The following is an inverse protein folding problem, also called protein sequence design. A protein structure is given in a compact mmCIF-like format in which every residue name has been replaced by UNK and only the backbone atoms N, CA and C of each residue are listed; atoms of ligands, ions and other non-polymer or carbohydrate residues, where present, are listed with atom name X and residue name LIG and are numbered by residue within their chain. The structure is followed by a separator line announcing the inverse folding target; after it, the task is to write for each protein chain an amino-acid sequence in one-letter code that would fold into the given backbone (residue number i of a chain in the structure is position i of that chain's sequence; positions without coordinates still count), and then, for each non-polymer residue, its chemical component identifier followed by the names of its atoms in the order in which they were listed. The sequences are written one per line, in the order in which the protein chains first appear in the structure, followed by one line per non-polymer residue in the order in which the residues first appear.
data_IF_614864262632
#
_entry.id   IF_614864262632
#
_cell.length_a   1.000
_cell.length_b   1.000
_cell.length_c   1.000
_cell.angle_alpha   90.00
_cell.angle_beta   90.00
_cell.angle_gamma   90.00
#
_symmetry.space_group_name_H-M   'P 1'
#
loop_
_entity.id
_entity.type
_entity.pdbx_description
1 polymer ?
#
# COMPACT_ATOMS: atom_id res chain seq x y z
N UNK A 1 16.12 8.40 -17.79
CA UNK A 1 15.10 8.30 -18.04
C UNK A 1 14.29 9.87 -17.64
N UNK A 2 13.69 10.27 -18.22
CA UNK A 2 13.51 12.05 -18.23
C UNK A 2 11.43 12.11 -18.33
N UNK A 3 10.85 10.68 -17.71
CA UNK A 3 9.32 11.05 -17.57
C UNK A 3 8.85 11.35 -16.04
N UNK A 4 9.06 12.45 -15.81
CA UNK A 4 8.98 12.70 -14.53
C UNK A 4 7.07 12.92 -14.18
N UNK A 5 6.16 12.72 -15.00
CA UNK A 5 5.07 12.03 -14.61
C UNK A 5 4.77 10.34 -13.96
N UNK A 6 5.82 9.67 -15.17
CA UNK A 6 5.71 7.93 -14.71
C UNK A 6 6.36 8.21 -13.26
N UNK A 7 7.32 8.89 -13.02
CA UNK A 7 8.30 8.92 -11.87
C UNK A 7 7.28 9.15 -10.60
N UNK A 8 6.14 10.66 -10.88
CA UNK A 8 5.34 11.00 -9.85
C UNK A 8 4.21 9.53 -9.41
N UNK A 9 3.98 8.86 -10.78
CA UNK A 9 2.92 7.85 -10.00
C UNK A 9 3.53 6.67 -9.59
N UNK A 10 4.79 6.42 -10.19
CA UNK A 10 5.46 5.24 -9.41
C UNK A 10 5.71 5.41 -7.77
N UNK A 11 6.33 7.06 -7.50
CA UNK A 11 6.66 7.54 -6.66
C UNK A 11 5.15 7.32 -5.27
N UNK A 12 4.07 7.50 -5.91
CA UNK A 12 2.80 7.47 -5.07
C UNK A 12 2.67 5.88 -4.61
N UNK A 13 3.06 5.17 -5.65
CA UNK A 13 2.80 3.98 -5.47
C UNK A 13 4.01 3.34 -4.41
N UNK A 14 5.21 3.76 -4.37
CA UNK A 14 6.64 3.37 -3.54
C UNK A 14 6.31 3.83 -2.27
N UNK A 15 5.23 5.38 -2.07
CA UNK A 15 5.06 5.71 -0.54
C UNK A 15 4.05 5.01 -0.40
N UNK A 16 2.91 4.36 -1.31
CA UNK A 16 1.99 3.34 -0.33
C UNK A 16 2.69 2.08 -0.07
N UNK A 17 3.64 1.53 -0.92
CA UNK A 17 4.29 0.81 -0.45
C UNK A 17 5.06 -0.03 1.13
N UNK A 18 5.34 1.64 1.79
CA UNK A 18 5.92 1.96 3.20
C UNK A 18 4.66 0.88 3.71
N UNK A 19 3.12 0.49 3.59
CA UNK A 19 2.34 -0.60 4.61
C UNK A 19 3.43 -1.83 4.47
N UNK A 20 3.89 -2.54 4.01
CA UNK A 20 4.39 -3.89 3.45
C UNK A 20 5.30 -3.97 4.69
N UNK A 21 6.43 -2.53 5.05
CA UNK A 21 7.06 -2.78 6.33
C UNK A 21 5.99 -2.20 7.55
N UNK A 22 5.29 -1.52 7.55
CA UNK A 22 3.83 -1.53 8.48
C UNK A 22 3.68 -3.22 9.23
N UNK A 23 3.44 -3.61 8.54
CA UNK A 23 2.72 -5.50 8.58
C UNK A 23 4.18 -5.56 9.30
N UNK A 24 4.98 -5.81 8.37
CA UNK A 24 5.91 -6.93 8.89
C UNK A 24 7.20 -6.60 10.03
N UNK A 25 7.34 -4.74 10.12
CA UNK A 25 8.18 -4.36 11.86
C UNK A 25 7.28 -3.73 12.78
N UNK A 26 6.08 -2.79 12.21
CA UNK A 26 6.02 -2.03 12.70
C UNK A 26 4.88 -2.65 13.61
N UNK A 27 3.73 -3.20 13.17
CA UNK A 27 2.78 -4.12 13.99
C UNK A 27 2.90 -4.85 14.84
N UNK A 28 3.96 -5.83 14.54
CA UNK A 28 4.79 -6.92 15.28
C UNK A 28 5.49 -6.06 16.85
N UNK A 29 5.71 -5.24 16.57
CA UNK A 29 6.69 -4.31 17.47
C UNK A 29 5.73 -3.52 18.42
N UNK A 30 4.60 -3.17 17.86
CA UNK A 30 3.46 -2.65 18.49
C UNK A 30 2.69 -3.83 19.54
N UNK A 31 2.35 -4.35 18.52
CA UNK A 31 1.59 -5.81 19.45
C UNK A 31 2.63 -6.01 21.09
N UNK A 32 3.58 -6.60 20.97
CA UNK A 32 4.09 -6.55 21.57
C UNK A 32 4.92 -5.28 22.73
N UNK A 33 5.18 -4.16 22.41
CA UNK A 33 5.60 -3.38 23.53
C UNK A 33 4.68 -2.20 23.91
N UNK A 34 3.52 -2.14 23.39
CA UNK A 34 2.72 -1.41 23.44
C UNK A 34 1.34 -2.12 23.85
N UNK A 35 0.83 -3.01 22.96
CA UNK A 35 -0.20 -3.78 23.27
C UNK A 35 -0.02 -5.10 24.37
N UNK A 36 0.94 -5.08 24.61
CA UNK A 36 1.89 -5.96 25.50
C UNK A 36 0.83 -7.79 25.00
N UNK A 37 0.59 -8.12 23.20
CA UNK A 37 -0.07 -8.70 23.26
C UNK A 37 1.64 -10.40 23.46
N UNK A 38 1.02 -11.61 23.67
CA UNK A 38 1.64 -12.65 23.70
C UNK A 38 2.38 -12.65 22.31
N UNK A 39 3.53 -13.53 22.53
CA UNK A 39 4.25 -13.77 21.07
C UNK A 39 3.53 -14.27 20.11
N UNK A 40 3.00 -15.59 20.53
CA UNK A 40 1.69 -15.97 19.26
C UNK A 40 1.23 -15.19 18.43
N UNK A 41 0.14 -14.31 19.14
CA UNK A 41 -0.20 -13.47 18.47
C UNK A 41 0.65 -12.18 17.05
N UNK A 42 1.75 -12.18 17.34
CA UNK A 42 2.63 -12.10 16.11
C UNK A 42 2.41 -12.75 14.46
N UNK A 43 2.68 -13.93 15.13
CA UNK A 43 2.59 -14.73 13.98
C UNK A 43 0.76 -14.98 13.33
N UNK A 44 0.19 -15.26 14.56
CA UNK A 44 -1.40 -15.17 13.86
C UNK A 44 -1.65 -14.19 12.92
N UNK A 45 -1.41 -12.65 13.40
CA UNK A 45 -1.27 -11.15 12.39
C UNK A 45 -0.71 -11.90 11.19
N UNK A 46 0.70 -12.04 10.89
CA UNK A 46 1.31 -12.58 9.72
C UNK A 46 0.39 -13.85 8.80
N UNK A 47 0.42 -14.84 10.14
CA UNK A 47 -0.31 -15.90 9.23
C UNK A 47 -1.71 -15.43 8.83
N UNK A 48 -2.45 -14.66 9.38
CA UNK A 48 -4.07 -14.23 8.75
C UNK A 48 -3.58 -13.15 7.96
N UNK A 49 -2.57 -12.38 7.34
CA UNK A 49 -2.40 -11.69 6.12
C UNK A 49 -1.98 -12.55 5.11
N UNK A 50 -1.13 -13.77 5.26
CA UNK A 50 -0.85 -14.70 4.33
C UNK A 50 -2.05 -15.87 3.93
N UNK A 51 -2.56 -16.16 4.84
CA UNK A 51 -3.74 -16.40 4.27
C UNK A 51 -5.16 -16.05 3.61
N UNK A 52 -5.32 -14.60 3.81
CA UNK A 52 -5.97 -13.75 3.51
C UNK A 52 -5.79 -13.52 1.95
N UNK A 53 -4.02 -13.39 1.98
CA UNK A 53 -3.56 -12.94 0.16
C UNK A 53 -3.87 -14.10 -0.38
N UNK A 54 -3.74 -15.24 0.02
CA UNK A 54 -3.86 -16.59 -0.92
C UNK A 54 -4.83 -16.69 -0.82
N UNK A 55 -6.41 -16.48 -0.63
CA UNK A 55 -7.59 -16.85 -0.54
C UNK A 55 -8.38 -15.38 -1.77
N UNK A 56 -7.58 -14.40 -1.34
CA UNK A 56 -8.61 -12.97 -2.03
C UNK A 56 -7.74 -12.80 -3.23
N UNK A 57 -6.41 -12.99 -3.64
CA UNK A 57 -5.86 -12.43 -4.49
C UNK A 57 -6.75 -12.43 -6.05
N UNK A 58 -6.50 -13.35 -6.27
CA UNK A 58 -7.47 -13.67 -7.75
C UNK A 58 -9.01 -12.71 -7.46
N UNK A 59 -9.15 -12.62 -6.67
CA UNK A 59 -11.42 -11.88 -6.50
C UNK A 59 -10.54 -10.28 -6.76
N UNK A 60 -9.79 -9.64 -5.84
CA UNK A 60 -9.36 -8.32 -5.36
C UNK A 60 -8.88 -7.86 -6.66
N UNK A 61 -8.06 -8.50 -7.26
CA UNK A 61 -6.91 -8.37 -8.54
C UNK A 61 -7.73 -7.79 -9.46
N UNK A 62 -8.66 -8.43 -9.26
CA UNK A 62 -9.45 -8.13 -11.03
C UNK A 62 -10.30 -6.71 -10.93
N UNK A 63 -10.61 -6.64 -12.26
CA UNK A 63 -10.82 -5.27 -13.07
C UNK A 63 -9.75 -4.25 -12.90
N UNK A 64 -8.33 -3.81 -12.85
CA UNK A 64 -7.44 -3.40 -12.62
C UNK A 64 -6.68 -3.43 -14.09
N UNK A 65 -7.57 -3.49 -14.99
CA UNK A 65 -6.78 -4.27 -16.77
C UNK A 65 -6.18 -3.06 -17.21
N UNK A 66 -6.56 -1.70 -16.70
CA UNK A 66 -6.17 -0.60 -17.38
C UNK A 66 -5.85 0.46 -16.54
N UNK A 67 -5.04 1.67 -17.18
CA UNK A 67 -4.50 2.82 -16.04
C UNK A 67 -5.92 3.10 -15.49
N UNK A 68 -6.70 3.44 -16.06
CA UNK A 68 -7.94 4.31 -15.13
C UNK A 68 -8.57 3.45 -14.01
N UNK A 69 -9.41 2.46 -14.38
CA UNK A 69 -9.19 1.27 -13.28
C UNK A 69 -8.39 1.16 -12.40
N UNK A 70 -7.08 0.81 -12.80
CA UNK A 70 -5.57 0.65 -11.68
C UNK A 70 -5.31 2.16 -10.90
N UNK A 71 -5.84 3.20 -11.17
CA UNK A 71 -5.86 4.38 -10.52
C UNK A 71 -7.09 4.20 -9.38
N UNK A 72 -8.19 3.67 -9.85
CA UNK A 72 -9.72 3.67 -9.07
C UNK A 72 -8.89 2.71 -7.97
N UNK A 73 -8.41 1.34 -7.93
CA UNK A 73 -7.72 0.46 -7.24
C UNK A 73 -6.84 1.18 -6.49
N UNK A 74 -5.27 1.85 -6.90
CA UNK A 74 -4.84 2.29 -6.22
C UNK A 74 -5.56 3.38 -4.99
N UNK A 75 -6.59 4.55 -5.33
CA UNK A 75 -7.10 5.11 -4.42
C UNK A 75 -8.47 4.36 -3.00
N UNK A 76 -8.55 3.50 -3.38
CA UNK A 76 -9.54 2.13 -2.50
C UNK A 76 -8.25 2.02 -1.62
N UNK A 77 -7.05 1.19 -2.16
CA UNK A 77 -5.92 1.21 -1.43
C UNK A 77 -5.66 1.93 -0.61
N UNK A 78 -4.97 3.15 -1.16
CA UNK A 78 -5.09 4.09 0.07
C UNK A 78 -5.58 4.11 1.24
N UNK A 79 -7.10 4.30 0.62
CA UNK A 79 -8.19 4.59 1.58
C UNK A 79 -8.56 3.23 2.66
N UNK A 80 -8.25 2.38 2.66
CA UNK A 80 -8.28 0.85 2.99
C UNK A 80 -7.31 0.68 3.79
N UNK A 81 -6.10 1.38 3.58
CA UNK A 81 -4.92 1.09 4.07
C UNK A 81 -4.67 2.02 5.15
N UNK A 82 -5.34 3.40 5.25
CA UNK A 82 -5.31 4.23 5.70
C UNK A 82 -6.46 4.15 7.41
N UNK A 83 -7.85 3.33 6.92
CA UNK A 83 -8.65 3.22 7.71
C UNK A 83 -8.28 1.87 8.71
N UNK A 84 -7.36 0.91 7.43
CA UNK A 84 -5.95 -0.20 9.02
C UNK A 84 -5.30 0.40 9.87
N UNK A 85 -4.93 1.66 9.55
CA UNK A 85 -3.60 2.56 10.22
C UNK A 85 -4.59 3.06 11.56
N UNK A 86 -5.66 3.35 11.66
CA UNK A 86 -6.33 4.11 12.49
C UNK A 86 -6.89 2.88 13.55
N UNK A 87 -7.11 1.88 12.86
CA UNK A 87 -7.34 0.03 13.60
C UNK A 87 -6.42 -0.11 14.52
N UNK A 88 -5.23 0.03 13.96
CA UNK A 88 -3.84 -0.42 14.70
C UNK A 88 -3.58 0.56 15.86
N UNK A 89 -4.08 2.29 15.80
CA UNK A 89 -3.67 3.06 16.68
C UNK A 89 -4.87 2.97 17.72
N UNK A 90 -5.78 2.64 17.12
CA UNK A 90 -6.93 2.33 18.60
C UNK A 90 -6.91 1.16 19.40
N UNK A 91 -5.99 0.03 19.35
CA UNK A 91 -5.11 -0.90 20.09
C UNK A 91 -4.80 -0.31 21.44
N UNK A 92 -4.20 1.02 21.25
CA UNK A 92 -3.24 1.51 22.38
C UNK A 92 -4.61 1.95 23.48
N UNK A 93 -5.20 1.78 23.52
CA UNK A 93 -6.71 2.17 24.01
C UNK A 93 -7.42 0.93 24.60
N UNK A 94 -7.27 0.03 24.50
CA UNK A 94 -7.92 -1.42 24.76
C UNK A 94 -7.08 -2.11 25.42
N UNK A 95 -7.95 -2.61 26.57
CA UNK A 95 -7.58 -3.71 27.12
C UNK A 95 -6.70 -5.06 26.53
N UNK A 96 -5.76 -5.32 26.82
CA UNK A 96 -4.54 -6.56 25.88
C UNK A 96 -5.82 -7.72 25.35
N UNK A 97 -6.89 -8.10 25.29
CA UNK A 97 -7.92 -9.35 24.92
C UNK A 97 -7.93 -8.55 23.96
N UNK A 98 -8.74 -6.94 23.73
CA UNK A 98 -10.05 -6.47 22.87
C UNK A 98 -8.87 -5.77 22.23
N UNK A 99 -7.70 -5.87 22.20
CA UNK A 99 -6.75 -5.12 21.35
C UNK A 99 -6.00 -5.81 20.21
N UNK A 100 -6.00 -7.32 21.11
CA UNK A 100 -5.74 -8.72 20.30
C UNK A 100 -6.84 -8.70 19.09
N UNK A 101 -7.63 -8.86 19.23
CA UNK A 101 -9.09 -8.73 18.12
C UNK A 101 -9.47 -7.89 17.35
N UNK A 102 -8.29 -6.65 17.70
CA UNK A 102 -8.74 -5.29 16.75
C UNK A 102 -7.51 -5.68 15.78
N UNK A 103 -6.33 -6.00 16.33
CA UNK A 103 -5.44 -5.98 15.56
C UNK A 103 -5.51 -7.23 14.18
N UNK A 104 -6.01 -8.39 15.13
CA UNK A 104 -6.29 -9.35 14.02
C UNK A 104 -7.63 -8.36 12.89
N UNK A 105 -8.67 -8.35 13.10
CA UNK A 105 -9.39 -7.30 12.30
C UNK A 105 -8.79 -6.00 12.16
N UNK A 106 -7.69 -5.21 12.17
CA UNK A 106 -7.10 -4.28 11.46
C UNK A 106 -6.00 -5.15 10.28
N UNK A 107 -5.77 -6.05 10.48
CA UNK A 107 -5.28 -7.06 9.49
C UNK A 107 -5.62 -7.39 8.36
N UNK A 108 -7.02 -7.88 8.68
CA UNK A 108 -8.22 -7.88 7.67
C UNK A 108 -8.23 -7.22 6.67
N UNK A 109 -8.61 -5.65 7.40
CA UNK A 109 -8.76 -4.52 6.71
C UNK A 109 -7.45 -4.48 5.46
N UNK A 110 -6.30 -4.45 6.48
CA UNK A 110 -4.83 -4.08 5.78
C UNK A 110 -4.63 -5.25 4.64
N UNK A 111 -5.17 -6.61 4.76
CA UNK A 111 -4.63 -7.01 3.33
C UNK A 111 -5.50 -6.69 2.11
N UNK A 112 -6.54 -6.10 2.59
CA UNK A 112 -7.17 -5.96 1.40
C UNK A 112 -6.99 -4.69 0.95
N UNK A 113 -6.61 -3.66 1.16
CA UNK A 113 -5.86 -2.61 1.04
C UNK A 113 -4.42 -2.94 0.26
N UNK A 114 -3.80 -4.10 1.08
CA UNK A 114 -2.83 -4.60 0.38
C UNK A 114 -2.57 -5.25 -1.17
N UNK A 115 -3.76 -5.83 -1.23
CA UNK A 115 -3.87 -6.56 -2.33
C UNK A 115 -4.82 -5.64 -3.58
N UNK A 116 -5.37 -4.89 -2.91
CA UNK A 116 -5.68 -3.09 -4.32
C UNK A 116 -4.55 -2.43 -4.62
N UNK A 117 -3.19 -2.20 -3.73
CA UNK A 117 -2.27 -1.62 -4.09
C UNK A 117 -1.34 -2.56 -4.90
N UNK A 118 -1.07 -4.35 -4.98
CA UNK A 118 -0.51 -4.42 -5.35
C UNK A 118 -1.03 -5.23 -6.88
N UNK A 119 -1.89 -4.94 -7.13
CA UNK A 119 -2.76 -5.07 -8.11
C UNK A 119 -3.12 -3.51 -9.29
N UNK A 120 -2.55 -3.00 -8.28
CA UNK A 120 -2.75 -1.25 -9.39
C UNK A 120 -1.87 -0.40 -9.35
N UNK A 121 -0.86 -0.97 -8.40
CA UNK A 121 0.44 -0.82 -8.83
C UNK A 121 1.24 -0.83 -9.85
N UNK A 122 1.08 -2.52 -10.10
CA UNK A 122 1.75 -3.42 -11.31
C UNK A 122 1.21 -2.85 -12.44
N UNK A 123 -0.10 -2.60 -12.36
CA UNK A 123 -1.10 -2.26 -13.58
C UNK A 123 -0.70 -0.92 -14.03
N UNK A 124 -0.53 0.03 -12.84
CA UNK A 124 -0.07 1.44 -13.00
C UNK A 124 1.38 1.27 -13.93
N UNK A 125 2.49 0.48 -13.26
CA UNK A 125 3.72 0.62 -13.57
C UNK A 125 4.10 -0.37 -15.24
N UNK A 126 2.84 -1.08 -15.78
CA UNK A 126 2.69 -1.87 -16.87
C UNK A 126 2.08 -0.89 -17.94
N UNK A 127 0.78 0.00 -18.17
CA UNK A 127 0.08 0.40 -19.05
C UNK A 127 0.93 1.89 -18.66
N UNK A 128 1.52 1.98 -17.92
CA UNK A 128 2.05 3.51 -18.73
C UNK A 128 3.62 3.57 -18.70
N UNK A 129 4.27 2.32 -18.98
CA UNK A 129 5.46 2.02 -19.68
C UNK A 129 5.24 2.03 -21.57
N UNK A 130 6.08 2.63 -22.20
CA UNK A 130 6.02 2.47 -23.50
C UNK A 130 6.22 1.32 -23.91
N UNK A 131 6.04 0.95 -24.93
CA UNK A 131 6.18 -0.69 -25.61
C UNK A 131 7.56 -1.29 -25.59
N UNK A 132 8.66 0.11 -26.03
CA UNK A 132 9.85 -0.22 -26.61
C UNK A 132 10.51 -0.06 -25.49
N UNK A 133 9.94 0.65 -23.66
CA UNK A 133 10.69 0.94 -22.96
C UNK A 133 10.18 0.02 -21.58
N UNK A 134 9.60 -0.65 -21.97
CA UNK A 134 8.85 -1.39 -20.44
C UNK A 134 9.50 -1.95 -19.17
N UNK A 135 11.45 -2.82 -19.72
CA UNK A 135 11.69 -2.92 -18.63
C UNK A 135 12.87 -2.00 -18.08
N UNK A 136 12.79 -1.01 -18.75
CA UNK A 136 13.30 0.37 -18.04
C UNK A 136 12.72 0.81 -16.75
N UNK A 137 11.36 1.05 -17.37
CA UNK A 137 9.82 1.54 -16.34
C UNK A 137 9.61 0.79 -15.49
N UNK A 138 9.50 -0.45 -15.65
CA UNK A 138 9.78 -1.58 -14.35
C UNK A 138 10.85 -1.36 -13.34
N UNK A 139 12.22 -1.42 -14.15
CA UNK A 139 13.72 -1.01 -13.05
C UNK A 139 13.01 0.02 -12.25
N UNK A 140 13.02 1.49 -12.68
CA UNK A 140 12.39 2.80 -12.06
C UNK A 140 11.28 2.34 -10.96
N UNK A 141 10.47 1.52 -11.38
CA UNK A 141 9.05 1.55 -9.91
C UNK A 141 9.87 0.43 -9.35
N UNK A 142 10.75 -0.45 -9.49
CA UNK A 142 11.53 -1.39 -8.61
C UNK A 142 12.43 -0.44 -7.63
N UNK A 143 13.06 0.16 -8.28
CA UNK A 143 13.98 1.25 -7.80
C UNK A 143 13.13 1.87 -7.10
N UNK A 144 12.24 2.81 -6.90
CA UNK A 144 11.47 3.53 -6.06
C UNK A 144 10.93 2.72 -4.75
N UNK A 145 10.07 1.65 -5.47
CA UNK A 145 9.64 0.21 -4.23
C UNK A 145 10.59 0.11 -3.00
N UNK A 146 12.21 -0.07 -4.14
CA UNK A 146 13.33 -0.72 -3.64
C UNK A 146 13.99 1.01 -2.07
N UNK A 147 13.86 1.74 -2.30
CA UNK A 147 13.94 2.99 -1.72
C UNK A 147 13.05 2.94 -0.42
N UNK A 148 11.83 2.88 -1.13
CA UNK A 148 10.62 3.11 0.28
C UNK A 148 11.08 1.99 1.31
N UNK A 149 11.07 0.60 0.84
CA UNK A 149 11.51 -0.39 1.85
C UNK A 149 13.00 -0.28 2.65
N UNK A 150 14.14 0.29 2.26
CA UNK A 150 15.02 0.31 2.63
C UNK A 150 14.96 2.02 3.89
N UNK A 151 14.31 2.63 3.60
CA UNK A 151 14.10 3.65 4.21
C UNK A 151 12.89 3.59 5.43
N UNK A 152 11.86 3.10 4.77
CA UNK A 152 10.49 2.50 5.10
C UNK A 152 10.85 2.17 7.37
N UNK A 153 11.92 1.34 7.60
CA UNK A 153 12.08 0.34 9.04
C UNK A 153 12.42 1.73 9.81
N UNK A 154 13.49 2.43 8.97
CA UNK A 154 13.74 3.44 10.40
C UNK A 154 12.59 4.68 10.49
N UNK A 155 12.26 5.21 9.01
CA UNK A 155 11.00 6.46 9.40
C UNK A 155 9.91 5.79 10.13
N UNK A 156 9.51 4.53 9.81
CA UNK A 156 8.32 4.12 10.50
C UNK A 156 8.13 4.36 12.02
N UNK A 157 9.36 3.67 12.49
CA UNK A 157 9.56 2.72 14.07
C UNK A 157 9.86 4.51 14.33
N UNK A 158 10.70 5.05 13.88
CA UNK A 158 10.29 6.63 14.66
C UNK A 158 9.03 7.41 14.27
N UNK A 159 8.54 7.12 13.23
CA UNK A 159 6.68 8.18 13.18
C UNK A 159 5.96 7.23 13.87
N UNK A 160 5.36 6.13 14.53
CA UNK A 160 4.97 5.09 14.66
C UNK A 160 5.17 4.62 15.95
N UNK A 161 6.34 4.10 16.49
CA UNK A 161 6.55 3.70 17.89
C UNK A 161 6.80 4.71 18.70
N UNK A 162 7.45 5.74 18.66
CA UNK A 162 7.89 7.01 18.73
C UNK A 162 6.63 7.96 19.36
N UNK A 163 5.97 8.10 18.04
CA UNK A 163 5.31 9.13 18.10
C UNK A 163 3.50 8.41 18.72
N UNK A 164 3.78 6.74 18.48
CA UNK A 164 2.55 6.65 19.04
C UNK A 164 1.29 6.69 18.35
N UNK A 165 0.21 7.18 18.89
CA UNK A 165 -1.36 7.19 18.51
C UNK A 165 -1.38 8.19 17.06
N UNK A 166 -0.55 9.38 17.43
CA UNK A 166 -0.31 10.73 16.47
C UNK A 166 0.52 10.06 15.46
N UNK A 167 1.50 8.96 15.33
CA UNK A 167 2.08 8.60 14.29
C UNK A 167 1.80 7.94 13.62
N UNK A 168 0.56 6.70 13.92
CA UNK A 168 -0.27 6.24 13.43
C UNK A 168 -1.41 6.63 12.45
N UNK A 169 -1.98 8.33 13.18
CA UNK A 169 -2.72 8.85 12.35
C UNK A 169 -1.81 9.33 11.05
N UNK A 170 -0.73 9.83 11.21
CA UNK A 170 0.35 10.63 10.16
C UNK A 170 0.52 9.76 9.18
N UNK A 171 0.58 8.56 9.18
CA UNK A 171 0.94 7.48 8.58
C UNK A 171 -0.47 6.96 7.82
N UNK A 172 -1.05 6.94 8.12
CA UNK A 172 -3.06 6.85 7.72
C UNK A 172 -3.20 8.00 7.20
N UNK A 173 -3.09 9.10 6.94
CA UNK A 173 -3.28 10.50 6.45
C UNK A 173 -2.19 10.30 5.27
N UNK A 174 -1.34 10.24 5.02
CA UNK A 174 -0.04 9.89 3.89
C UNK A 174 -0.93 8.86 3.09
N UNK A 175 -1.09 7.93 3.14
CA UNK A 175 -1.89 7.00 2.64
C UNK A 175 -3.22 7.04 1.81
N UNK A 176 -4.16 8.34 2.76
CA UNK A 176 -4.85 8.99 2.15
C UNK A 176 -4.72 9.96 1.29
N UNK A 177 -4.10 10.47 1.51
CA UNK A 177 -3.39 11.48 0.90
C UNK A 177 -2.91 11.34 -0.66
N UNK A 178 -2.43 10.01 -0.46
CA UNK A 178 -1.63 9.41 -1.60
C UNK A 178 -2.68 8.80 -2.49
N UNK A 179 -3.51 7.44 -1.87
CA UNK A 179 -4.44 7.19 -2.47
C UNK A 179 -5.72 7.86 -3.24
N UNK A 180 -6.22 9.09 -2.73
CA UNK A 180 -6.87 10.02 -3.27
C UNK A 180 -6.13 11.10 -4.57
N UNK A 181 -5.08 11.45 -4.34
CA UNK A 181 -4.00 11.57 -5.19
C UNK A 181 -4.00 10.82 -7.17
N UNK A 182 -4.13 9.29 -6.94
CA UNK A 182 -3.56 8.85 -7.59
C UNK A 182 -4.57 9.07 -8.85
N UNK A 183 -5.75 8.88 -8.65
CA UNK A 183 -6.17 8.92 -10.55
C UNK A 183 -5.95 10.34 -10.96
N UNK A 184 -5.97 11.41 -10.26
CA UNK A 184 -5.31 12.42 -10.97
C UNK A 184 -4.17 12.91 -11.51
N UNK A 185 -2.96 11.75 -10.50
CA UNK A 185 -1.37 11.76 -10.94
C UNK A 185 -1.57 10.63 -12.57
N UNK A 186 -2.28 9.53 -12.26
CA UNK A 186 -2.89 9.17 -13.23
C UNK A 186 -3.00 9.63 -15.00
N UNK A 187 -4.17 10.85 -14.93
CA UNK A 187 -4.70 11.31 -15.76
C UNK A 187 -4.15 12.23 -15.90
N UNK A 188 -3.15 13.52 -15.32
CA UNK A 188 -2.09 13.91 -15.79
C UNK A 188 -0.93 13.14 -16.67
N UNK A 189 -0.54 11.99 -16.37
CA UNK A 189 0.60 10.97 -16.82
C UNK A 189 -0.34 10.52 -18.45
N UNK A 190 -1.46 10.12 -18.28
CA UNK A 190 -1.76 10.04 -19.38
C UNK A 190 -2.29 10.91 -20.66
N UNK A 191 -2.36 12.05 -20.39
CA UNK A 191 -2.28 13.22 -20.94
C UNK A 191 -1.77 13.86 -21.68
N UNK A 192 -0.14 13.43 -21.56
CA UNK A 192 0.51 13.39 -22.45
C UNK A 192 1.11 12.49 -23.29
N UNK A 193 0.52 11.40 -23.15
CA UNK A 193 0.39 10.25 -24.57
C UNK A 193 -0.44 10.53 -25.30
N UNK A 194 1.01 10.55 -26.86
CA UNK A 194 0.37 9.97 -28.37
C UNK A 194 -1.07 9.23 -27.92
N UNK A 195 -1.84 9.31 -28.58
CA UNK A 195 -3.31 8.24 -28.69
C UNK A 195 -2.52 7.44 -29.23
N UNK A 196 -2.31 5.95 -28.68
CA UNK A 196 -1.55 4.81 -29.91
C UNK A 196 -3.42 4.36 -30.39
N UNK A 197 -2.96 4.54 -31.32
CA UNK A 197 -3.78 3.58 -32.49
C UNK A 197 -3.82 2.43 -32.84
N UNK A 198 -5.14 1.77 -31.97
CA UNK A 198 -5.09 0.36 -32.60
C UNK A 198 -5.73 -0.39 -31.01
N UNK A 199 -5.88 -0.07 -30.06
CA UNK A 199 -6.52 -0.92 -28.61
C UNK A 199 -7.96 -0.82 -28.51
N UNK A 200 -8.67 -0.07 -29.68
CA UNK A 200 -9.75 -0.46 -29.84
C UNK A 200 -10.68 -2.05 -30.36
N UNK A 201 -10.36 -2.69 -29.99
CA UNK A 201 -10.82 -4.09 -30.37
C UNK A 201 -10.19 -5.51 -30.45
N UNK A 202 -10.19 -5.57 -28.92
CA UNK A 202 -9.90 -7.16 -28.26
C UNK A 202 -10.52 -7.41 -27.66
#
# INVERSE_FOLDING_TARGET
MRDGRFLAVSGASAVLALHQTVLTLVVPLWAVTVVGAPPPVVSAVLLTNTVLTVLLAVRLSRGADTAAPAARTMRRAGMVLAAAMLLYAATARLPTTAAVALLLVATVVYTAGDLWHSAGGAELAYDLAPPDAVGAYQGADGMLAGLARAVGPALLTLVVLDGGMPGWLAVGALFAAVGLASPALTRWALASRPATPGRAGR
#
